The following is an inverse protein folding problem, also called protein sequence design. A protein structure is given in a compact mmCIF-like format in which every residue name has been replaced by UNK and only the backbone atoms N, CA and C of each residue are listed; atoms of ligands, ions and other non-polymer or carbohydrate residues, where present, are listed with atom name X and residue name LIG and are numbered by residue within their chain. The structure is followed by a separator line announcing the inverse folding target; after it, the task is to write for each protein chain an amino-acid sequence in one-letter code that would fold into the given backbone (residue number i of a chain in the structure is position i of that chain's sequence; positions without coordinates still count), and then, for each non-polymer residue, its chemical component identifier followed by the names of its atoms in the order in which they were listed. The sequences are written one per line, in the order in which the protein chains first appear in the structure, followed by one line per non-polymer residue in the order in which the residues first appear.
data_IF_679270110734
#
_entry.id   IF_679270110734
#
_cell.length_a   1.000
_cell.length_b   1.000
_cell.length_c   1.000
_cell.angle_alpha   90.00
_cell.angle_beta   90.00
_cell.angle_gamma   90.00
#
_symmetry.space_group_name_H-M   'P 1'
#
loop_
_entity.id
_entity.type
_entity.pdbx_description
1 polymer ?
#
# COMPACT_ATOMS: atom_id res chain seq x y z
N UNK A 1 8.08 -26.68 -1.33
CA UNK A 1 8.93 -26.34 -0.03
C UNK A 1 9.74 -25.19 -0.18
N UNK A 2 10.04 -24.70 1.22
CA UNK A 2 11.07 -23.35 1.29
C UNK A 2 12.47 -23.73 1.13
N UNK A 3 12.97 -24.10 0.44
CA UNK A 3 14.43 -24.50 0.15
C UNK A 3 15.92 -23.60 0.76
N UNK A 4 15.34 -22.45 1.24
CA UNK A 4 16.42 -21.55 1.82
C UNK A 4 16.37 -20.37 2.52
N UNK A 5 16.39 -19.30 3.27
CA UNK A 5 15.52 -18.46 3.80
C UNK A 5 16.84 -17.73 4.23
N UNK A 6 17.29 -16.25 4.20
CA UNK A 6 18.39 -15.75 4.38
C UNK A 6 17.92 -13.84 4.67
N UNK A 7 18.58 -13.64 5.60
CA UNK A 7 18.06 -12.25 6.01
C UNK A 7 19.26 -11.30 6.17
N UNK A 8 19.59 -10.21 5.36
CA UNK A 8 20.73 -9.50 5.46
C UNK A 8 20.11 -8.03 6.13
N UNK A 9 21.04 -7.08 6.27
CA UNK A 9 21.02 -5.74 6.65
C UNK A 9 19.55 -5.31 5.71
N UNK A 10 20.22 -5.47 4.59
CA UNK A 10 18.98 -4.92 3.44
C UNK A 10 18.38 -5.40 2.73
N UNK A 11 18.12 -7.00 2.49
CA UNK A 11 17.37 -7.73 2.01
C UNK A 11 17.00 -9.08 2.80
N UNK A 12 15.62 -9.40 2.44
CA UNK A 12 15.18 -11.18 2.69
C UNK A 12 14.94 -11.85 1.51
N UNK A 13 16.11 -12.78 1.58
CA UNK A 13 16.56 -13.72 0.17
C UNK A 13 15.41 -15.08 0.75
N UNK A 14 14.67 -15.47 -0.29
CA UNK A 14 14.37 -17.04 -0.24
C UNK A 14 14.34 -17.70 -1.55
N UNK A 15 14.41 -18.88 -1.25
CA UNK A 15 14.56 -19.87 -2.47
C UNK A 15 13.05 -20.97 -1.95
N UNK A 16 12.05 -20.93 -2.99
CA UNK A 16 11.09 -21.85 -2.75
C UNK A 16 11.15 -23.44 -3.99
N UNK A 17 11.26 -24.41 -3.33
CA UNK A 17 10.77 -25.62 -4.91
C UNK A 17 9.67 -25.48 -5.22
N UNK A 18 9.45 -25.26 -5.96
CA UNK A 18 8.56 -25.74 -6.90
C UNK A 18 7.87 -27.39 -6.97
N UNK A 19 6.49 -27.84 -6.56
CA UNK A 19 6.41 -28.92 -6.77
C UNK A 19 6.19 -29.65 -8.44
N UNK A 20 7.01 -30.11 -9.16
CA UNK A 20 7.06 -30.38 -9.83
C UNK A 20 6.78 -31.97 -10.16
N UNK A 21 5.97 -32.43 -10.80
CA UNK A 21 5.41 -33.87 -10.88
C UNK A 21 6.68 -34.49 -11.89
N UNK A 22 6.83 -35.83 -11.05
CA UNK A 22 8.21 -36.90 -11.92
C UNK A 22 8.48 -36.82 -13.14
N UNK A 23 7.36 -36.78 -14.01
CA UNK A 23 7.56 -36.41 -15.29
C UNK A 23 8.10 -35.25 -15.69
N UNK A 24 7.79 -34.20 -15.07
CA UNK A 24 8.23 -32.64 -16.13
C UNK A 24 9.57 -32.14 -15.32
N UNK A 25 10.06 -33.21 -14.28
CA UNK A 25 11.56 -32.78 -14.00
C UNK A 25 12.84 -32.79 -14.90
N UNK A 26 13.20 -31.57 -15.02
CA UNK A 26 14.54 -31.53 -15.62
C UNK A 26 14.23 -31.17 -17.23
N UNK A 27 12.63 -31.06 -17.18
CA UNK A 27 12.57 -30.22 -18.20
C UNK A 27 12.03 -29.01 -18.33
N UNK A 28 12.14 -27.65 -19.57
CA UNK A 28 11.91 -26.65 -19.49
C UNK A 28 10.19 -26.33 -18.94
N UNK A 29 9.52 -27.53 -18.77
CA UNK A 29 7.90 -27.29 -18.39
C UNK A 29 8.31 -26.73 -16.65
N UNK A 30 9.67 -27.83 -16.19
CA UNK A 30 9.55 -26.97 -14.67
C UNK A 30 10.21 -25.86 -14.39
N UNK A 31 10.28 -24.53 -15.50
CA UNK A 31 10.12 -23.28 -15.23
C UNK A 31 8.89 -22.15 -15.60
N UNK A 32 8.17 -23.55 -16.36
CA UNK A 32 6.83 -22.54 -16.44
C UNK A 32 6.00 -22.45 -15.92
N UNK A 33 5.71 -21.43 -15.46
CA UNK A 33 4.44 -21.23 -14.60
C UNK A 33 3.10 -21.38 -15.22
N UNK A 34 2.00 -21.95 -14.90
CA UNK A 34 0.85 -21.81 -15.78
C UNK A 34 0.16 -20.67 -15.23
N UNK A 35 -0.30 -19.62 -16.39
CA UNK A 35 -1.28 -18.37 -15.80
C UNK A 35 -2.35 -19.06 -16.27
N UNK A 36 -3.37 -19.28 -14.78
CA UNK A 36 -4.45 -19.12 -14.91
C UNK A 36 -5.35 -18.47 -14.73
N UNK A 37 -5.89 -17.77 -15.70
CA UNK A 37 -7.01 -16.25 -15.91
C UNK A 37 -7.49 -15.97 -14.26
N UNK A 38 -8.26 -16.90 -13.42
CA UNK A 38 -8.15 -16.19 -12.34
C UNK A 38 -7.61 -15.47 -11.50
N UNK A 39 -5.99 -15.67 -11.81
CA UNK A 39 -5.03 -15.07 -11.07
C UNK A 39 -5.50 -13.23 -10.65
N UNK A 40 -5.53 -12.97 -11.85
CA UNK A 40 -5.66 -11.43 -12.25
C UNK A 40 -6.68 -10.66 -11.29
N UNK A 41 -7.82 -11.28 -10.97
CA UNK A 41 -8.90 -10.40 -10.20
C UNK A 41 -8.56 -10.92 -8.52
N UNK A 42 -7.59 -12.12 -8.33
CA UNK A 42 -6.66 -12.32 -6.88
C UNK A 42 -5.97 -11.44 -6.92
N UNK A 43 -4.92 -10.51 -7.73
CA UNK A 43 -4.06 -9.44 -7.55
C UNK A 43 -4.86 -7.77 -7.18
N UNK A 44 -6.05 -7.98 -7.41
CA UNK A 44 -6.65 -6.52 -7.25
C UNK A 44 -6.94 -6.21 -5.66
N UNK A 45 -6.02 -5.37 -5.31
CA UNK A 45 -6.25 -5.07 -4.04
C UNK A 45 -7.29 -4.35 -3.52
N UNK A 46 -8.02 -5.21 -2.38
CA UNK A 46 -9.91 -4.58 -2.39
C UNK A 46 -9.43 -3.14 -1.57
N UNK A 47 -9.95 -2.20 -1.62
CA UNK A 47 -9.63 -0.71 -0.73
C UNK A 47 -9.97 -0.90 0.76
N UNK A 48 -9.19 -0.72 1.83
CA UNK A 48 -9.87 -1.03 2.65
C UNK A 48 -11.46 -0.23 3.57
N UNK A 49 -11.00 0.94 2.75
CA UNK A 49 -12.15 1.88 2.65
C UNK A 49 -13.08 1.98 1.81
N UNK A 50 -14.17 2.18 1.84
CA UNK A 50 -15.38 2.86 1.11
C UNK A 50 -15.34 3.93 0.72
N UNK A 51 -15.79 4.71 -0.69
CA UNK A 51 -15.88 5.78 -1.11
C UNK A 51 -16.88 6.36 -0.49
N UNK A 52 -16.96 7.52 -0.39
CA UNK A 52 -18.17 8.62 -0.36
C UNK A 52 -18.99 8.69 1.12
N UNK A 53 -17.81 7.90 1.69
CA UNK A 53 -18.32 7.69 3.69
C UNK A 53 -17.20 8.21 4.23
N UNK A 54 -18.15 9.22 5.42
CA UNK A 54 -17.36 10.07 6.12
C UNK A 54 -16.69 9.38 7.21
N UNK A 55 -15.11 9.22 7.04
CA UNK A 55 -14.55 8.88 8.34
C UNK A 55 -13.66 9.96 9.24
N UNK A 56 -13.49 9.27 10.82
CA UNK A 56 -12.82 9.94 11.42
C UNK A 56 -11.62 8.77 11.64
N UNK A 57 -10.31 9.44 11.45
CA UNK A 57 -9.08 8.91 12.05
C UNK A 57 -8.73 9.43 13.37
N UNK A 58 -8.44 7.63 13.90
CA UNK A 58 -7.98 7.97 15.40
C UNK A 58 -6.87 7.19 15.64
N UNK A 59 -5.76 7.68 16.68
CA UNK A 59 -4.43 7.35 16.97
C UNK A 59 -4.79 5.82 17.56
N UNK A 60 -4.54 4.22 16.91
CA UNK A 60 -4.55 3.45 18.13
C UNK A 60 -4.24 3.53 19.44
N UNK A 61 -3.17 4.00 19.76
CA UNK A 61 -2.72 3.82 20.64
C UNK A 61 -3.31 4.81 21.62
N UNK A 62 -3.86 6.07 21.77
CA UNK A 62 -4.24 7.32 22.81
C UNK A 62 -6.31 6.83 22.10
N UNK A 63 -6.26 6.77 21.16
CA UNK A 63 -7.81 7.11 20.22
C UNK A 63 -8.30 8.57 20.41
N UNK A 64 -7.57 9.32 19.86
CA UNK A 64 -7.83 10.86 20.19
C UNK A 64 -7.71 10.89 18.53
N UNK A 65 -8.91 11.69 18.31
CA UNK A 65 -8.93 11.63 16.62
C UNK A 65 -7.95 13.08 16.42
N UNK A 66 -7.35 12.74 14.74
CA UNK A 66 -6.15 12.85 14.15
C UNK A 66 -6.96 13.84 12.94
N UNK A 67 -8.05 14.25 12.77
CA UNK A 67 -8.55 14.90 11.97
C UNK A 67 -9.81 14.87 12.47
N UNK A 68 -11.04 16.17 11.64
CA UNK A 68 -12.16 16.04 11.18
C UNK A 68 -12.70 15.44 10.30
N UNK A 69 -13.71 15.00 10.37
CA UNK A 69 -14.52 13.65 9.84
C UNK A 69 -13.95 14.00 7.87
N UNK A 70 -13.82 12.98 7.24
CA UNK A 70 -12.91 13.39 5.82
C UNK A 70 -14.53 12.65 5.13
N UNK A 71 -14.09 12.88 3.89
CA UNK A 71 -15.28 12.15 2.99
C UNK A 71 -14.08 11.96 1.67
N UNK A 72 -14.01 10.30 1.33
CA UNK A 72 -12.89 10.42 0.28
C UNK A 72 -13.90 10.29 -1.14
N UNK A 73 -13.45 10.66 -1.99
CA UNK A 73 -14.19 10.55 -3.07
C UNK A 73 -13.20 9.66 -4.44
N UNK A 74 -12.24 9.45 -4.15
CA UNK A 74 -11.46 8.80 -4.80
C UNK A 74 -10.49 7.74 -3.75
N UNK A 75 -10.51 6.75 -4.02
CA UNK A 75 -9.74 5.51 -3.10
C UNK A 75 -8.99 5.10 -4.18
N UNK A 76 -7.92 4.40 -4.26
CA UNK A 76 -6.95 4.71 -5.32
C UNK A 76 -6.27 3.70 -5.41
N UNK A 77 -5.86 2.15 -5.69
CA UNK A 77 -4.22 1.23 -5.23
C UNK A 77 -2.93 3.03 -5.52
N UNK A 78 -2.32 2.36 -4.67
CA UNK A 78 -0.76 3.31 -5.03
C UNK A 78 -0.10 3.21 -6.59
N UNK A 79 0.09 4.30 -6.91
CA UNK A 79 0.73 4.06 -7.92
C UNK A 79 2.30 3.15 -7.81
N UNK A 80 2.64 2.61 -8.56
CA UNK A 80 4.41 2.58 -8.88
C UNK A 80 5.34 3.58 -8.49
N UNK A 81 6.17 3.47 -7.81
CA UNK A 81 7.05 4.33 -7.34
C UNK A 81 8.38 4.58 -9.03
N UNK A 82 7.67 3.70 -9.89
CA UNK A 82 8.49 3.46 -11.07
C UNK A 82 7.41 4.38 -12.27
N UNK A 83 6.49 4.53 -11.83
CA UNK A 83 5.47 5.26 -12.55
C UNK A 83 5.60 6.65 -13.31
N UNK A 84 6.03 6.98 -14.09
CA UNK A 84 6.39 8.34 -14.50
C UNK A 84 5.08 8.90 -15.11
N UNK A 85 4.89 9.86 -14.33
CA UNK A 85 3.16 10.39 -14.80
C UNK A 85 3.18 10.70 -16.60
N UNK A 86 4.33 11.24 -16.58
CA UNK A 86 3.93 11.56 -18.34
C UNK A 86 3.73 10.27 -19.10
N UNK A 87 3.87 9.25 -18.84
CA UNK A 87 3.37 8.09 -19.55
C UNK A 87 1.85 7.88 -19.46
N UNK A 88 1.46 8.69 -18.16
CA UNK A 88 -0.36 8.04 -18.01
C UNK A 88 -1.01 8.98 -18.69
N UNK A 89 -0.31 10.20 -19.29
CA UNK A 89 -1.47 11.04 -20.19
C UNK A 89 -0.71 11.16 -21.28
N UNK A 90 -1.55 10.52 -22.41
CA UNK A 90 -1.70 10.93 -23.88
C UNK A 90 -1.67 12.12 -24.43
N UNK A 91 -2.27 13.28 -23.68
CA UNK A 91 -2.22 14.46 -24.12
C UNK A 91 -2.03 15.14 -22.81
N UNK A 92 -1.08 15.79 -22.45
CA UNK A 92 -0.67 16.99 -21.39
C UNK A 92 -1.20 18.19 -22.17
N UNK A 93 -2.09 18.69 -21.77
CA UNK A 93 -2.95 19.75 -21.92
C UNK A 93 -1.80 21.19 -21.90
N UNK A 94 -0.74 21.56 -22.40
CA UNK A 94 0.02 22.10 -22.70
C UNK A 94 1.68 21.60 -22.05
N UNK A 95 2.47 22.09 -21.75
CA UNK A 95 4.02 21.42 -21.62
C UNK A 95 4.44 22.32 -20.12
N UNK A 96 3.24 22.48 -19.77
CA UNK A 96 3.45 23.40 -18.36
C UNK A 96 3.01 23.04 -16.80
N UNK A 97 2.16 22.17 -17.26
CA UNK A 97 1.36 21.37 -15.83
C UNK A 97 2.03 19.71 -15.94
N UNK A 98 2.78 20.49 -14.57
CA UNK A 98 3.71 19.21 -13.63
C UNK A 98 2.63 18.01 -13.29
N UNK A 99 2.03 17.11 -14.01
CA UNK A 99 1.66 16.28 -13.36
C UNK A 99 1.51 15.49 -11.92
N UNK A 100 1.45 15.70 -10.97
CA UNK A 100 1.58 14.98 -9.43
C UNK A 100 0.61 14.31 -9.46
N UNK A 101 1.18 13.07 -8.80
CA UNK A 101 0.86 11.38 -8.82
C UNK A 101 0.85 11.96 -7.33
N UNK A 102 0.56 12.79 -6.33
CA UNK A 102 0.05 12.90 -5.55
C UNK A 102 -1.53 13.13 -5.43
N UNK A 103 -1.83 12.74 -4.02
CA UNK A 103 -3.38 12.43 -3.46
C UNK A 103 -3.82 13.56 -3.06
N UNK A 104 -5.21 13.99 -3.83
CA UNK A 104 -5.35 15.70 -3.26
C UNK A 104 -6.29 15.15 -1.90
N UNK A 105 -7.26 16.53 -1.32
CA UNK A 105 -7.75 16.43 0.03
C UNK A 105 -8.78 15.18 0.05
N UNK A 106 -9.34 14.99 -1.05
CA UNK A 106 -10.22 13.96 -0.88
C UNK A 106 -10.09 12.80 -1.77
N UNK A 107 -8.86 12.50 -2.18
CA UNK A 107 -7.96 11.34 -2.66
C UNK A 107 -7.44 10.70 -1.54
N UNK A 108 -7.26 9.34 -1.90
CA UNK A 108 -6.45 8.55 -0.72
C UNK A 108 -6.00 7.23 -1.68
N UNK A 109 -4.35 6.98 -1.63
CA UNK A 109 -4.28 5.99 -2.40
C UNK A 109 -3.53 4.85 -1.23
N UNK A 110 -3.86 4.04 -1.55
CA UNK A 110 -3.78 2.76 -0.61
C UNK A 110 -2.74 1.33 -0.90
N UNK A 111 -1.74 0.87 -0.30
CA UNK A 111 -1.03 -0.05 0.08
C UNK A 111 -1.19 -1.08 0.96
N UNK A 112 -1.33 -1.95 0.98
CA UNK A 112 -0.94 -3.42 2.45
C UNK A 112 -0.47 -3.05 3.48
N UNK A 113 0.03 -1.92 3.28
CA UNK A 113 0.90 -1.31 4.48
C UNK A 113 0.38 0.15 5.18
N UNK A 114 0.20 0.77 4.40
CA UNK A 114 0.26 2.13 4.53
C UNK A 114 -0.79 3.20 3.44
N UNK A 115 -1.48 3.85 4.10
CA UNK A 115 -2.51 4.83 3.00
C UNK A 115 -1.18 6.50 2.66
N UNK A 116 -1.50 6.69 1.62
CA UNK A 116 -0.86 7.91 1.17
C UNK A 116 -2.25 8.52 1.22
N UNK A 117 -2.12 9.39 1.80
CA UNK A 117 -3.09 10.97 1.90
C UNK A 117 -2.51 12.54 1.79
N UNK A 118 -3.40 13.38 1.86
CA UNK A 118 -2.50 14.78 1.65
C UNK A 118 -2.57 15.44 3.32
N UNK A 119 -1.36 15.96 3.54
CA UNK A 119 -1.22 16.59 5.28
C UNK A 119 -2.50 17.30 5.26
N UNK A 120 -3.24 18.37 5.17
CA UNK A 120 -4.11 19.11 5.31
C UNK A 120 -5.08 18.00 6.05
N UNK A 121 -5.54 16.49 5.64
CA UNK A 121 -6.54 15.85 6.40
C UNK A 121 -6.10 15.85 7.76
N UNK A 122 -4.84 15.70 8.34
CA UNK A 122 -4.67 15.45 9.49
C UNK A 122 -4.06 16.76 10.22
N UNK A 123 -4.82 17.33 11.47
CA UNK A 123 -4.67 18.22 12.07
C UNK A 123 -4.06 18.16 13.20
N UNK A 124 -4.12 17.19 13.97
CA UNK A 124 -4.09 16.49 15.16
C UNK A 124 -2.42 15.52 15.13
N UNK A 125 -1.60 16.16 14.52
CA UNK A 125 -0.36 15.28 14.15
C UNK A 125 0.81 16.28 13.98
N UNK A 126 2.56 15.76 14.83
CA UNK A 126 3.27 16.84 15.11
C UNK A 126 4.15 15.80 14.29
N UNK A 127 5.22 16.42 13.30
CA UNK A 127 6.18 15.82 12.60
C UNK A 127 7.22 16.60 12.32
N UNK A 128 8.70 16.47 12.54
CA UNK A 128 9.95 16.74 11.69
C UNK A 128 9.61 16.76 10.46
N UNK A 129 10.84 16.68 9.48
CA UNK A 129 10.47 16.44 7.79
C UNK A 129 10.45 15.15 7.09
N UNK A 130 11.12 14.04 8.31
CA UNK A 130 10.94 12.41 8.31
C UNK A 130 9.66 12.01 8.69
N UNK A 131 9.39 12.38 9.62
CA UNK A 131 8.42 11.50 10.59
C UNK A 131 7.64 11.90 11.52
N UNK A 132 6.04 11.45 11.18
CA UNK A 132 5.11 11.84 11.73
C UNK A 132 4.45 11.50 13.23
N UNK A 133 4.27 12.01 14.00
CA UNK A 133 3.50 11.42 15.52
C UNK A 133 2.29 11.75 16.18
N UNK A 134 1.44 11.31 16.84
CA UNK A 134 0.52 11.82 17.17
C UNK A 134 0.87 12.95 18.53
N UNK A 135 0.03 14.21 18.12
CA UNK A 135 0.37 15.10 19.09
C UNK A 135 0.00 14.93 19.73
N UNK A 136 -0.76 13.93 20.98
CA UNK A 136 -1.58 13.29 21.84
C UNK A 136 -0.25 12.60 22.60
N UNK A 137 -0.28 11.34 22.23
CA UNK A 137 0.63 10.49 22.67
C UNK A 137 2.09 10.33 22.33
N UNK A 138 2.21 10.75 21.17
CA UNK A 138 3.67 10.89 20.29
C UNK A 138 3.77 9.09 19.59
N UNK A 139 2.84 8.84 19.75
CA UNK A 139 3.43 7.32 19.07
C UNK A 139 3.32 7.90 17.42
N UNK A 140 4.17 6.59 16.95
CA UNK A 140 5.14 6.82 15.32
C UNK A 140 3.46 6.56 14.43
N UNK A 141 3.22 7.22 13.75
CA UNK A 141 2.19 7.14 12.63
C UNK A 141 2.57 6.68 11.52
N UNK A 142 3.76 7.45 10.87
CA UNK A 142 4.27 7.26 9.09
C UNK A 142 5.25 8.20 9.04
N UNK A 143 5.55 8.93 8.20
CA UNK A 143 5.99 9.19 7.54
C UNK A 143 6.19 10.39 6.59
N UNK A 144 6.59 11.65 6.55
CA UNK A 144 6.02 12.47 5.79
C UNK A 144 6.78 12.45 4.21
N UNK A 145 5.77 12.27 2.86
CA UNK A 145 6.37 11.96 1.71
C UNK A 145 7.00 13.37 1.28
N UNK A 146 5.79 14.14 0.64
CA UNK A 146 6.66 15.68 0.65
C UNK A 146 5.95 16.59 1.35
N UNK A 147 5.84 18.09 0.79
CA UNK A 147 5.28 19.27 1.80
C UNK A 147 4.28 18.82 1.90
N UNK A 148 2.97 18.56 0.47
CA UNK A 148 1.66 18.10 0.83
C UNK A 148 1.20 17.06 1.21
N UNK A 149 2.01 16.12 1.40
CA UNK A 149 1.20 14.64 1.43
C UNK A 149 2.23 13.90 2.42
N UNK A 150 1.81 12.91 3.20
CA UNK A 150 2.17 11.81 3.85
C UNK A 150 1.24 10.33 3.88
N UNK A 151 2.55 9.45 4.61
CA UNK A 151 1.98 7.82 4.22
C UNK A 151 1.97 7.82 5.60
N UNK A 152 0.72 6.86 6.08
CA UNK A 152 0.99 6.69 7.49
C UNK A 152 0.52 5.44 7.48
N UNK A 153 1.36 4.69 8.24
CA UNK A 153 0.92 3.02 8.62
C UNK A 153 -0.49 2.31 9.18
N UNK A 154 -1.19 1.91 8.29
CA UNK A 154 -2.63 1.29 8.44
C UNK A 154 -2.58 0.72 10.41
N UNK A 155 -1.92 0.23 10.77
CA UNK A 155 -1.66 -0.44 11.93
C UNK A 155 -1.42 0.40 13.01
N UNK A 156 -1.65 1.26 12.86
CA UNK A 156 -1.05 2.93 13.29
C UNK A 156 -2.24 3.92 13.92
N UNK A 157 -3.17 3.83 12.89
CA UNK A 157 -4.32 4.46 12.79
C UNK A 157 -5.66 3.05 13.15
N UNK A 158 -7.27 3.76 13.59
CA UNK A 158 -8.36 3.43 13.45
C UNK A 158 -9.40 4.74 12.55
N UNK A 159 -10.03 4.14 11.37
CA UNK A 159 -10.51 4.61 10.51
C UNK A 159 -11.91 4.13 11.36
N UNK A 160 -12.74 4.94 11.42
CA UNK A 160 -13.97 5.03 11.84
C UNK A 160 -14.96 5.35 10.94
N UNK A 161 -16.04 4.95 10.67
CA UNK A 161 -16.99 5.85 9.99
C UNK A 161 -18.58 5.29 10.87
N UNK A 162 -19.99 5.59 10.32
CA UNK A 162 -20.90 5.20 11.65
C UNK A 162 -21.16 4.31 11.49
N UNK A 163 -20.79 2.88 11.01
CA UNK A 163 -21.50 1.75 11.17
C UNK A 163 -20.38 0.63 11.56
N UNK A 164 -18.90 1.36 11.46
CA UNK A 164 -17.79 -0.09 11.67
C UNK A 164 -16.63 1.17 12.00
N UNK A 165 -15.54 0.21 12.60
CA UNK A 165 -14.21 0.56 12.94
C UNK A 165 -13.62 -0.22 12.24
N UNK A 166 -12.10 0.50 10.94
CA UNK A 166 -11.38 -0.62 10.34
C UNK A 166 -10.46 0.05 10.65
N UNK A 167 -9.31 -1.04 11.11
CA UNK A 167 -7.73 -1.20 11.59
C UNK A 167 -7.34 -2.39 10.98
N UNK A 168 -6.11 -2.69 10.77
CA UNK A 168 -5.01 -3.62 10.93
C UNK A 168 -4.11 -3.99 11.92
N UNK A 169 -3.45 -5.24 11.79
CA UNK A 169 -1.97 -5.41 12.32
C UNK A 169 -1.26 -5.42 11.63
N UNK A 170 -0.39 -5.27 12.25
CA UNK A 170 1.57 -5.14 11.53
C UNK A 170 1.79 -6.62 10.80
N UNK A 171 1.17 -7.75 11.79
CA UNK A 171 1.91 -9.10 11.09
C UNK A 171 0.90 -9.48 10.16
N UNK A 172 -0.80 -9.21 9.56
CA UNK A 172 -1.53 -9.23 8.50
C UNK A 172 -0.54 -8.41 7.36
N UNK A 173 -0.58 -7.56 7.54
CA UNK A 173 -0.21 -5.98 6.43
C UNK A 173 1.31 -6.48 6.20
N UNK A 174 2.23 -6.52 6.72
CA UNK A 174 3.33 -7.61 6.22
C UNK A 174 3.06 -9.08 5.42
N UNK A 175 2.42 -9.50 5.79
CA UNK A 175 1.81 -11.24 5.23
C UNK A 175 1.07 -10.83 4.12
N UNK A 176 -0.13 -10.16 3.75
CA UNK A 176 -0.56 -9.41 2.56
C UNK A 176 0.41 -9.00 1.68
N UNK A 177 1.48 -8.22 1.89
CA UNK A 177 2.48 -7.59 1.44
C UNK A 177 3.64 -8.47 0.91
N UNK A 178 3.84 -9.89 1.13
CA UNK A 178 4.67 -10.78 0.99
C UNK A 178 3.74 -11.87 -0.26
N UNK A 179 2.84 -11.82 0.24
CA UNK A 179 1.92 -12.33 -0.57
C UNK A 179 1.70 -12.26 -1.81
N UNK A 180 1.45 -10.88 -2.16
CA UNK A 180 1.47 -9.80 -3.23
C UNK A 180 3.14 -9.67 -3.53
N UNK A 181 3.45 -9.56 -3.18
CA UNK A 181 4.91 -9.67 -4.22
C UNK A 181 5.33 -10.99 -5.02
N UNK A 182 4.92 -12.36 -3.81
CA UNK A 182 5.47 -13.70 -4.44
C UNK A 182 4.26 -13.77 -5.51
N UNK A 183 3.41 -12.98 -5.58
CA UNK A 183 2.14 -13.45 -6.87
C UNK A 183 2.67 -12.23 -7.57
N UNK A 184 3.04 -11.57 -7.52
CA UNK A 184 3.67 -10.69 -8.36
C UNK A 184 4.95 -11.02 -9.16
N UNK A 185 6.07 -11.31 -8.27
CA UNK A 185 7.48 -11.72 -8.99
C UNK A 185 7.54 -12.81 -9.49
N UNK A 186 6.56 -13.98 -9.45
CA UNK A 186 5.88 -15.26 -10.70
C UNK A 186 5.10 -14.82 -11.65
N UNK A 187 4.88 -14.01 -11.55
CA UNK A 187 3.96 -13.05 -12.84
C UNK A 187 5.03 -12.57 -13.86
N UNK A 188 6.12 -11.78 -13.16
CA UNK A 188 6.90 -11.05 -14.15
C UNK A 188 8.13 -12.17 -14.15
N UNK A 189 8.27 -13.53 -14.29
CA UNK A 189 9.23 -14.36 -14.66
C UNK A 189 8.46 -14.82 -16.13
N UNK A 190 7.21 -14.70 -16.23
CA UNK A 190 6.94 -15.12 -17.63
C UNK A 190 7.09 -14.28 -18.85
N UNK A 191 7.56 -12.94 -18.75
CA UNK A 191 7.60 -12.43 -20.20
C UNK A 191 9.06 -12.43 -20.30
#
# INVERSE_FOLDING_TARGET
SLSSFKQTDNYIVFRFVTNNSLENLGSFKTELLQNTVASIESLSNKPVLTKGVNYTVRCINCSKALNVPIKFQRILPLPSDSSDPNEWFCHAQSSKDNVSLDPKETDIFYTHCYLHINKSNLLNIKGNDKVIVCKFCLNWLGIIYNQNTLRIWLNTVKFLDNNSAISTDSLSDIFHSFKDVFRHSLYNSLK
#
